data_IF_582612450597
#
_entry.id   IF_582612450597
#
_cell.length_a   1.000
_cell.length_b   1.000
_cell.length_c   1.000
_cell.angle_alpha   90.00
_cell.angle_beta   90.00
_cell.angle_gamma   90.00
#
_symmetry.space_group_name_H-M   'P 1'
#
loop_
_entity.id
_entity.type
_entity.pdbx_description
1 polymer ?
#
# COMPACT_ATOMS: atom_id res chain seq x y z
N UNK A 1 -7.30 -8.43 -9.12
CA UNK A 1 -7.06 -7.44 -8.55
C UNK A 1 -6.29 -7.63 -7.83
N UNK A 2 -6.15 -8.33 -7.12
CA UNK A 2 -5.02 -9.51 -6.13
C UNK A 2 -4.99 -8.34 -4.74
N UNK A 3 -5.81 -7.25 -4.32
CA UNK A 3 -6.07 -6.94 -3.23
C UNK A 3 -6.41 -7.62 -1.85
N UNK A 4 -5.72 -7.69 -0.50
CA UNK A 4 -5.94 -8.52 0.35
C UNK A 4 -6.73 -7.31 1.74
N UNK A 5 -6.81 -6.36 1.26
CA UNK A 5 -7.99 -4.99 2.36
C UNK A 5 -8.20 -4.00 1.57
N UNK A 6 -9.52 -3.32 1.53
CA UNK A 6 -9.86 -2.41 0.70
C UNK A 6 -11.39 -1.79 2.10
N UNK A 7 -11.49 -0.33 1.27
CA UNK A 7 -12.72 0.16 2.61
C UNK A 7 -14.29 -0.96 2.64
N UNK A 8 -14.60 -2.13 1.46
CA UNK A 8 -15.54 -2.68 1.90
C UNK A 8 -15.25 -4.44 2.16
N UNK A 9 -14.00 -4.29 2.21
CA UNK A 9 -13.53 -5.74 2.68
C UNK A 9 -14.63 -6.54 3.88
N UNK A 10 -14.86 -7.62 3.18
CA UNK A 10 -14.33 -8.80 1.96
C UNK A 10 -15.78 -8.60 1.14
N UNK A 11 -16.67 -8.09 1.51
CA UNK A 11 -17.88 -8.79 0.81
C UNK A 11 -18.22 -7.43 -0.14
N UNK A 12 -17.53 -6.23 -0.08
CA UNK A 12 -17.97 -5.05 -0.64
C UNK A 12 -17.02 -4.82 -1.87
N UNK A 13 -17.51 -3.72 -2.62
CA UNK A 13 -16.92 -3.55 -3.68
C UNK A 13 -15.93 -3.01 -3.87
N UNK A 14 -14.68 -3.04 -5.05
CA UNK A 14 -13.51 -2.53 -4.87
C UNK A 14 -13.90 -0.99 -5.69
N UNK A 15 -13.32 -0.06 -4.82
CA UNK A 15 -13.34 1.14 -5.77
C UNK A 15 -11.71 1.30 -6.38
N UNK A 16 -12.04 2.42 -7.50
CA UNK A 16 -10.91 3.10 -8.29
C UNK A 16 -9.38 3.71 -7.18
N UNK A 17 -10.09 4.61 -6.23
CA UNK A 17 -9.71 4.34 -4.86
C UNK A 17 -8.34 3.65 -4.32
N UNK A 18 -9.34 2.35 -4.13
CA UNK A 18 -8.11 1.29 -2.94
C UNK A 18 -7.20 0.80 -3.65
N UNK A 19 -7.48 1.04 -5.38
CA UNK A 19 -6.08 0.11 -6.13
C UNK A 19 -5.33 0.52 -6.57
N UNK A 20 -4.76 2.03 -6.15
CA UNK A 20 -3.72 2.89 -6.40
C UNK A 20 -3.32 3.02 -4.92
N UNK A 21 -4.03 2.52 -3.84
CA UNK A 21 -3.44 2.32 -2.41
C UNK A 21 -2.11 0.69 -2.56
N UNK A 22 -0.78 0.94 -2.25
CA UNK A 22 -0.12 -0.11 -2.40
C UNK A 22 0.00 -1.20 -0.96
N UNK A 23 -0.66 -0.55 0.39
CA UNK A 23 -0.67 -1.37 1.52
C UNK A 23 -2.45 -2.68 1.08
N UNK A 24 -3.10 -1.82 0.10
CA UNK A 24 -4.32 -2.53 0.33
C UNK A 24 -3.60 -4.24 -0.64
N UNK A 25 -2.15 -4.49 -0.80
CA UNK A 25 -1.89 -5.41 -1.34
C UNK A 25 -1.16 -5.96 -0.51
N UNK A 26 -0.88 -5.84 1.13
CA UNK A 26 0.01 -6.30 1.76
C UNK A 26 -1.00 -7.59 2.27
N UNK A 27 0.03 -8.32 2.28
CA UNK A 27 -1.38 -9.46 3.99
C UNK A 27 -0.66 -9.19 5.34
N UNK A 28 -1.35 -9.24 6.25
CA UNK A 28 -1.57 -8.67 7.37
C UNK A 28 0.31 -8.85 8.04
N UNK A 29 0.45 -10.09 7.75
CA UNK A 29 2.09 -10.38 7.96
C UNK A 29 2.89 -9.42 7.48
N UNK A 30 3.03 -9.03 6.29
CA UNK A 30 3.58 -7.74 5.59
C UNK A 30 3.65 -6.71 5.91
N UNK A 31 1.87 -6.12 6.51
CA UNK A 31 1.67 -5.34 7.01
C UNK A 31 2.25 -5.03 8.91
N UNK A 32 2.33 -5.64 9.18
CA UNK A 32 2.83 -5.86 10.44
C UNK A 32 4.51 -5.95 10.40
N UNK A 33 5.02 -6.30 9.75
CA UNK A 33 6.63 -6.30 9.45
C UNK A 33 6.78 -5.12 8.86
N UNK A 34 6.11 -4.22 8.34
CA UNK A 34 6.12 -2.89 7.79
C UNK A 34 6.02 -2.23 8.96
N UNK A 35 5.23 -2.25 9.81
CA UNK A 35 4.61 -1.30 10.84
C UNK A 35 6.67 -1.41 11.31
N UNK A 36 6.78 -2.71 11.85
CA UNK A 36 7.72 -3.26 12.85
C UNK A 36 9.19 -1.86 12.47
N UNK A 37 9.22 -2.33 11.04
CA UNK A 37 10.60 -1.46 10.30
C UNK A 37 10.08 0.30 10.30
N UNK A 38 9.17 0.40 10.26
CA UNK A 38 8.94 1.64 9.90
C UNK A 38 9.10 2.43 11.71
N UNK A 39 8.24 1.83 12.70
CA UNK A 39 8.64 2.31 14.11
C UNK A 39 10.06 1.97 14.63
N UNK A 40 10.97 0.79 14.22
CA UNK A 40 12.12 0.96 14.63
C UNK A 40 13.03 1.69 13.85
N UNK A 41 12.64 2.58 12.89
CA UNK A 41 13.47 3.53 12.21
C UNK A 41 13.32 4.74 13.18
N UNK A 42 11.76 4.96 13.26
CA UNK A 42 11.71 6.07 14.06
C UNK A 42 12.48 6.46 15.56
N UNK A 43 12.22 4.84 16.60
CA UNK A 43 12.93 5.37 17.56
C UNK A 43 14.58 5.31 17.37
N UNK A 44 15.19 4.68 16.48
CA UNK A 44 16.66 5.11 16.12
C UNK A 44 16.88 6.53 15.33
N UNK A 45 15.83 7.21 14.72
CA UNK A 45 16.04 8.52 14.66
C UNK A 45 15.66 9.11 15.91
N UNK A 46 14.81 9.11 16.92
CA UNK A 46 14.94 9.55 17.84
C UNK A 46 16.10 9.67 19.01
N UNK A 47 16.52 8.33 19.35
CA UNK A 47 18.27 7.86 19.87
C UNK A 47 19.06 8.77 19.43
N UNK A 48 19.02 9.18 18.05
CA UNK A 48 20.25 10.02 17.36
C UNK A 48 19.88 11.59 17.64
N UNK A 49 18.37 12.45 18.07
CA UNK A 49 18.20 13.30 18.31
C UNK A 49 18.18 13.87 19.62
N UNK A 50 18.30 12.38 20.75
CA UNK A 50 18.43 12.70 21.62
C UNK A 50 19.79 12.53 22.15
N UNK A 51 21.00 12.59 21.42
CA UNK A 51 22.09 12.12 21.53
C UNK A 51 22.55 13.36 20.69
N UNK A 52 21.66 14.88 20.46
CA UNK A 52 22.25 15.78 19.98
C UNK A 52 23.22 15.95 17.97
N UNK A 53 22.85 14.37 18.49
CA UNK A 53 23.06 14.27 16.74
C UNK A 53 22.73 15.04 15.44
N UNK A 54 23.05 16.09 15.22
CA UNK A 54 22.13 17.17 13.95
C UNK A 54 22.52 16.07 12.68
N UNK A 55 21.45 15.76 12.34
CA UNK A 55 21.41 14.77 10.78
C UNK A 55 20.37 15.92 9.77
N UNK A 56 21.60 16.10 8.52
CA UNK A 56 21.15 16.44 7.29
C UNK A 56 20.13 16.17 7.14
N UNK A 57 19.13 16.22 6.22
CA UNK A 57 18.37 15.59 5.02
C UNK A 57 18.88 14.61 4.14
N UNK A 58 19.86 14.77 4.09
CA UNK A 58 20.63 13.63 2.87
C UNK A 58 20.94 12.16 3.81
N UNK A 59 21.89 12.79 5.09
CA UNK A 59 22.39 11.59 5.86
C UNK A 59 20.72 11.09 6.04
N UNK A 60 19.74 11.87 6.77
CA UNK A 60 18.45 10.85 6.93
C UNK A 60 18.19 10.06 5.69
N UNK A 61 18.23 10.51 4.34
CA UNK A 61 18.12 9.26 3.59
C UNK A 61 19.01 8.07 3.67
N UNK A 62 20.06 8.76 4.06
CA UNK A 62 21.31 7.72 3.70
C UNK A 62 21.20 6.33 5.03
N UNK A 63 20.69 7.07 6.42
CA UNK A 63 20.24 6.34 7.42
C UNK A 63 19.22 5.37 7.05
N UNK A 64 17.90 5.74 6.51
CA UNK A 64 16.59 5.23 6.24
C UNK A 64 17.58 3.94 5.01
N UNK A 65 18.42 4.19 4.34
CA UNK A 65 18.93 2.70 3.01
C UNK A 65 19.46 2.50 4.07
N UNK A 66 20.62 2.68 5.17
CA UNK A 66 21.57 1.74 5.92
C UNK A 66 20.81 0.53 6.91
N UNK A 67 19.33 1.40 7.56
CA UNK A 67 18.63 0.69 8.27
C UNK A 67 18.07 -0.33 7.59
N UNK A 68 17.26 0.07 6.25
CA UNK A 68 16.46 -0.91 5.47
C UNK A 68 17.32 -2.29 5.55
N UNK A 69 18.80 -2.35 4.46
CA UNK A 69 20.12 -3.35 4.41
C UNK A 69 19.93 -4.05 5.80
N UNK A 70 20.06 -3.03 7.15
CA UNK A 70 20.71 -4.00 8.29
C UNK A 70 19.19 -4.83 8.81
N UNK A 71 17.80 -4.37 8.63
CA UNK A 71 16.71 -5.62 8.66
C UNK A 71 16.96 -6.63 7.44
N UNK A 72 17.46 -6.47 6.58
CA UNK A 72 17.75 -7.98 5.61
C UNK A 72 16.74 -7.35 4.39
N UNK A 73 16.19 -6.14 4.51
CA UNK A 73 15.73 -5.75 3.23
C UNK A 73 16.19 -5.49 2.33
N UNK A 74 16.25 -4.86 0.82
CA UNK A 74 17.05 -4.72 -0.34
C UNK A 74 16.68 -2.91 -0.55
N UNK A 75 17.78 -2.06 -0.54
CA UNK A 75 17.34 -0.41 -0.87
C UNK A 75 17.22 -0.92 -2.36
N UNK A 76 16.40 0.34 -2.58
CA UNK A 76 16.59 0.50 -4.59
C UNK A 76 17.55 1.42 -4.56
N UNK A 77 17.94 0.83 -5.56
CA UNK A 77 18.96 1.56 -6.05
C UNK A 77 18.50 2.31 -7.49
N UNK A 78 18.87 3.84 -7.03
CA UNK A 78 18.22 4.83 -7.87
C UNK A 78 16.92 5.33 -7.39
N UNK A 79 16.82 5.80 -8.43
CA UNK A 79 14.86 6.07 -8.03
C UNK A 79 14.00 5.09 -9.14
N UNK A 80 14.82 3.93 -9.01
CA UNK A 80 13.92 2.97 -10.15
C UNK A 80 13.00 3.17 -11.64
N UNK A 81 12.95 2.64 -12.24
CA UNK A 81 12.28 2.91 -13.54
C UNK A 81 10.90 2.99 -13.94
N UNK A 82 9.92 2.66 -12.68
CA UNK A 82 8.58 3.45 -13.12
C UNK A 82 8.13 4.15 -12.02
N UNK A 83 7.50 5.39 -12.57
CA UNK A 83 6.91 6.55 -11.74
C UNK A 83 5.64 6.12 -11.16
N UNK A 84 4.75 6.75 -10.33
CA UNK A 84 4.07 6.85 -9.48
C UNK A 84 2.76 6.83 -10.16
N UNK A 85 2.54 7.68 -10.95
CA UNK A 85 1.81 7.88 -12.30
C UNK A 85 1.89 6.74 -13.24
N UNK A 86 2.86 6.05 -13.92
CA UNK A 86 2.32 5.43 -14.57
C UNK A 86 1.83 3.81 -13.40
N UNK A 87 2.72 3.87 -12.55
CA UNK A 87 1.91 3.07 -11.70
C UNK A 87 0.78 2.60 -11.95
N UNK A 88 0.14 3.69 -10.85
CA UNK A 88 -1.29 4.41 -10.83
C UNK A 88 -2.63 4.28 -11.82
N UNK A 89 -1.60 4.69 -13.33
CA UNK A 89 -2.55 4.54 -14.72
C UNK A 89 -2.65 3.11 -14.60
N UNK A 90 -1.37 2.02 -14.64
CA UNK A 90 -1.89 0.61 -14.99
C UNK A 90 -2.72 0.35 -13.79
N UNK A 91 -2.72 0.87 -12.68
CA UNK A 91 -3.19 0.14 -11.79
C UNK A 91 -5.21 0.27 -12.01
N UNK A 92 -5.53 1.59 -12.39
CA UNK A 92 -6.80 1.92 -12.78
C UNK A 92 -7.11 0.93 -14.25
N UNK A 93 -6.22 0.71 -15.03
CA UNK A 93 -6.23 0.50 -16.06
C UNK A 93 -6.93 -1.34 -16.15
N UNK A 94 -5.97 -2.05 -15.09
CA UNK A 94 -6.57 -3.06 -14.50
C UNK A 94 -8.05 -3.20 -13.91
N UNK A 95 -8.48 -2.16 -13.10
CA UNK A 95 -9.37 -2.03 -12.20
C UNK A 95 -10.70 -1.86 -13.22
N UNK A 96 -10.10 -0.66 -14.37
CA UNK A 96 -11.21 -0.75 -15.49
C UNK A 96 -11.77 -1.97 -16.55
N UNK A 97 -10.69 -3.26 -16.49
CA UNK A 97 -11.28 -4.54 -17.12
C UNK A 97 -11.79 -5.05 -15.92
N UNK A 98 -11.55 -5.16 -14.80
CA UNK A 98 -11.93 -6.04 -13.29
C UNK A 98 -13.48 -5.19 -13.17
N UNK A 99 -13.87 -3.92 -13.18
CA UNK A 99 -14.99 -3.38 -12.63
C UNK A 99 -16.40 -4.20 -13.59
N UNK A 100 -16.06 -4.02 -15.21
CA UNK A 100 -17.14 -4.63 -15.66
C UNK A 100 -17.48 -6.09 -15.29
N UNK A 101 -16.91 -6.90 -14.86
CA UNK A 101 -16.74 -8.37 -13.84
C UNK A 101 -17.83 -7.60 -12.71
N UNK A 102 -18.03 -6.68 -11.97
CA UNK A 102 -18.63 -6.59 -10.64
C UNK A 102 -19.84 -6.43 -10.92
N UNK A 103 -20.62 -7.18 -10.23
CA UNK A 103 -22.18 -6.50 -10.45
C UNK A 103 -22.57 -5.36 -9.48
N UNK A 104 -23.67 -4.43 -10.34
CA UNK A 104 -23.87 -2.96 -10.04
C UNK A 104 -24.71 -3.59 -8.41
N UNK A 105 -24.30 -3.06 -7.27
CA UNK A 105 -25.41 -2.65 -6.19
C UNK A 105 -27.03 -2.90 -6.32
N UNK A 106 -27.18 -1.35 -7.50
CA UNK A 106 -28.38 -1.85 -8.28
C UNK A 106 -29.23 -3.23 -8.55
N UNK A 107 -28.18 -3.91 -9.80
CA UNK A 107 -28.50 -5.21 -10.31
C UNK A 107 -29.02 -6.55 -8.69
N UNK A 108 -27.84 -5.96 -7.66
CA UNK A 108 -28.31 -6.67 -6.91
C UNK A 108 -29.59 -6.83 -6.04
N UNK A 109 -30.10 -5.27 -5.76
CA UNK A 109 -31.11 -4.83 -5.74
C UNK A 109 -32.35 -5.69 -6.61
N UNK A 110 -32.33 -5.49 -7.79
CA UNK A 110 -33.66 -5.65 -8.57
C UNK A 110 -33.13 -7.45 -9.02
N UNK A 111 -31.85 -8.18 -8.48
CA UNK A 111 -32.25 -9.31 -8.02
C UNK A 111 -32.69 -9.97 -6.80
N UNK A 112 -32.68 -9.34 -5.85
CA UNK A 112 -33.14 -9.56 -4.70
C UNK A 112 -34.65 -8.82 -4.79
N UNK A 113 -35.19 -8.22 -5.30
CA UNK A 113 -36.60 -7.92 -5.19
C UNK A 113 -37.68 -9.12 -6.52
N UNK A 114 -36.90 -9.51 -7.32
CA UNK A 114 -37.09 -10.83 -7.89
C UNK A 114 -37.37 -11.94 -7.44
N UNK A 115 -36.30 -12.23 -6.82
CA UNK A 115 -36.21 -13.71 -5.55
C UNK A 115 -37.01 -13.70 -4.55
N UNK A 116 -38.00 -12.42 -4.33
CA UNK A 116 -38.55 -12.54 -3.17
C UNK A 116 -40.25 -12.66 -3.78
N UNK A 117 -40.49 -13.10 -5.31
CA UNK A 117 -41.59 -13.26 -5.28
C UNK A 117 -42.14 -14.47 -5.76
#
# INVERSE_FOLDING_TARGET
>A
MGLTSWKGSPAGKIHSSDVTIAKNYLSEDEITHLNQLVSGFLDAAELRVRNHQLTTMTECAELCNQYILFTGGQALEGLGSISKAQADEKALDEFRKFNETQLSDFDKFIQGILDTE
#
